data_IF_309700162615
#
_entry.id   IF_309700162615
#
_cell.length_a   1.000
_cell.length_b   1.000
_cell.length_c   1.000
_cell.angle_alpha   90.00
_cell.angle_beta   90.00
_cell.angle_gamma   90.00
#
_symmetry.space_group_name_H-M   'P 1'
#
loop_
_entity.id
_entity.type
_entity.pdbx_description
1 polymer ?
#
# COMPACT_ATOMS: atom_id res chain seq x y z
N UNK A 1 11.15 -17.62 10.53
CA UNK A 1 9.93 -17.32 9.80
C UNK A 1 9.71 -15.73 9.14
N UNK A 2 9.47 -15.77 8.15
CA UNK A 2 9.55 -14.55 7.27
C UNK A 2 9.35 -13.13 8.59
N UNK A 3 9.51 -12.37 8.49
CA UNK A 3 8.85 -11.06 9.55
C UNK A 3 8.17 -10.27 8.88
N UNK A 4 8.54 -10.67 7.50
CA UNK A 4 7.80 -9.39 6.61
C UNK A 4 5.98 -9.62 6.63
N UNK A 5 5.88 -10.40 7.01
CA UNK A 5 3.99 -10.93 6.82
C UNK A 5 3.72 -10.28 8.32
N UNK A 6 4.58 -10.35 9.38
CA UNK A 6 4.08 -9.51 10.73
C UNK A 6 4.39 -8.21 10.46
N UNK A 7 5.17 -7.82 9.91
CA UNK A 7 5.76 -6.69 9.54
C UNK A 7 4.61 -5.61 8.98
N UNK A 8 3.62 -5.89 8.40
CA UNK A 8 2.44 -5.47 7.56
C UNK A 8 0.74 -5.34 8.06
N UNK A 9 0.88 -5.79 9.61
CA UNK A 9 -0.41 -6.14 10.32
C UNK A 9 -0.75 -4.53 10.71
N UNK A 10 -2.17 -4.13 10.09
CA UNK A 10 -2.18 -2.93 10.80
C UNK A 10 -2.38 -3.28 12.53
N UNK A 11 -2.21 -1.69 13.39
CA UNK A 11 -2.77 -2.15 14.50
C UNK A 11 -4.59 -1.72 14.72
N UNK A 12 -5.02 -2.97 15.30
CA UNK A 12 -6.09 -3.18 15.21
C UNK A 12 -7.62 -1.44 15.62
N UNK A 13 -6.49 -1.05 16.36
CA UNK A 13 -7.48 0.51 16.61
C UNK A 13 -7.67 1.29 15.22
N UNK A 14 -6.48 1.42 14.42
CA UNK A 14 -6.52 1.74 13.34
C UNK A 14 -7.67 1.19 12.18
N UNK A 15 -7.07 0.32 11.88
CA UNK A 15 -8.92 -0.60 11.59
C UNK A 15 -10.07 -0.32 12.19
N UNK A 16 -10.77 -0.52 13.76
CA UNK A 16 -11.77 0.24 13.78
C UNK A 16 -11.82 1.53 13.51
N UNK A 17 -11.37 2.20 13.29
CA UNK A 17 -11.69 3.18 13.20
C UNK A 17 -12.12 3.67 11.76
N UNK A 18 -11.12 2.74 10.58
CA UNK A 18 -11.31 2.76 9.55
C UNK A 18 -12.45 1.89 8.99
N UNK A 19 -12.83 1.16 10.02
CA UNK A 19 -14.39 0.54 9.07
C UNK A 19 -15.21 1.10 9.98
N UNK A 20 -15.22 2.09 11.29
CA UNK A 20 -16.45 3.22 11.31
C UNK A 20 -16.24 4.42 10.82
N UNK A 21 -15.49 4.74 9.75
CA UNK A 21 -15.62 5.67 8.97
C UNK A 21 -16.58 4.88 7.69
N UNK A 22 -16.06 3.98 7.01
CA UNK A 22 -16.63 3.33 5.88
C UNK A 22 -17.80 2.53 6.11
N UNK A 23 -18.77 2.71 7.65
CA UNK A 23 -19.80 2.06 7.67
C UNK A 23 -20.01 1.18 8.25
N UNK A 24 -18.69 0.13 8.33
CA UNK A 24 -18.29 -0.78 8.96
C UNK A 24 -18.27 -2.15 8.39
N UNK A 25 -17.51 -1.34 6.76
CA UNK A 25 -17.11 -2.21 6.20
C UNK A 25 -15.71 -2.33 5.51
N UNK A 26 -14.59 -2.62 4.92
CA UNK A 26 -14.04 -2.28 4.11
C UNK A 26 -13.96 -3.29 2.37
N UNK A 27 -14.33 -2.66 2.31
CA UNK A 27 -14.50 -3.29 0.49
C UNK A 27 -13.26 -3.89 -0.18
N UNK A 28 -12.04 -2.93 -0.22
CA UNK A 28 -10.97 -3.72 -0.61
C UNK A 28 -9.75 -3.32 0.09
N UNK A 29 -8.31 -4.03 0.42
CA UNK A 29 -7.07 -4.11 0.89
C UNK A 29 -6.61 -4.73 0.09
N UNK A 30 -5.37 -3.91 -1.26
CA UNK A 30 -5.30 -4.12 -2.21
C UNK A 30 -3.67 -4.48 -1.69
N UNK A 31 -3.06 -4.16 -0.70
CA UNK A 31 -1.52 -4.41 0.29
C UNK A 31 -1.60 -5.11 0.90
N UNK A 32 -2.15 -6.72 0.76
CA UNK A 32 -2.77 -7.61 2.60
C UNK A 32 -1.90 -8.78 2.56
N UNK A 33 -2.42 -9.93 3.06
CA UNK A 33 -1.98 -10.77 3.24
C UNK A 33 -3.25 -11.56 3.97
N UNK A 34 -2.96 -12.81 3.75
CA UNK A 34 -3.87 -13.70 4.72
C UNK A 34 -3.90 -13.56 6.33
N UNK A 35 -2.98 -13.42 6.42
CA UNK A 35 -2.72 -12.92 7.99
C UNK A 35 -3.37 -11.90 8.33
N UNK A 36 -3.10 -10.94 7.56
CA UNK A 36 -3.50 -9.13 7.39
C UNK A 36 -4.83 -9.37 7.75
N UNK A 37 -5.43 -9.71 6.69
CA UNK A 37 -7.02 -9.88 6.45
C UNK A 37 -7.81 -10.42 7.55
N UNK A 38 -7.01 -11.28 8.23
CA UNK A 38 -8.30 -11.94 9.29
C UNK A 38 -8.46 -10.51 10.26
N UNK A 39 -7.49 -9.47 10.86
CA UNK A 39 -7.93 -8.45 11.29
C UNK A 39 -8.86 -7.05 10.23
N UNK A 40 -8.40 -7.13 9.18
CA UNK A 40 -8.80 -6.40 8.63
C UNK A 40 -10.54 -6.10 7.86
N UNK A 41 -10.33 -8.04 8.03
CA UNK A 41 -11.45 -8.24 7.38
C UNK A 41 -12.18 -7.28 5.91
N UNK A 42 -11.45 -7.19 4.82
CA UNK A 42 -11.82 -6.35 4.05
C UNK A 42 -12.57 -7.94 3.37
N UNK A 43 -13.87 -6.99 2.59
CA UNK A 43 -14.23 -8.42 1.41
C UNK A 43 -13.66 -9.17 0.33
N UNK A 44 -12.55 -8.26 -0.04
CA UNK A 44 -11.70 -8.42 -1.28
C UNK A 44 -10.12 -7.67 -0.26
N UNK A 45 -9.43 -8.70 -0.82
CA UNK A 45 -8.21 -8.50 -0.47
C UNK A 45 -6.92 -8.86 -1.30
N UNK A 46 -5.70 -8.10 -1.70
CA UNK A 46 -4.74 -8.46 -2.57
C UNK A 46 -3.16 -8.85 -1.43
N UNK A 47 -2.88 -10.53 -1.82
CA UNK A 47 -1.71 -10.65 -1.07
C UNK A 47 -0.60 -10.43 -2.31
N UNK A 48 0.28 -10.51 -1.89
CA UNK A 48 1.95 -10.46 -2.50
C UNK A 48 1.93 -11.14 -3.80
N UNK A 49 1.32 -12.40 -3.69
CA UNK A 49 1.10 -13.34 -5.07
C UNK A 49 0.15 -12.64 -6.17
N UNK A 50 -0.99 -11.51 -5.54
CA UNK A 50 -1.77 -10.73 -6.02
C UNK A 50 -1.30 -9.72 -7.43
N UNK A 51 0.00 -8.87 -6.46
CA UNK A 51 0.72 -8.20 -7.28
C UNK A 51 -0.70 -7.10 -7.05
N UNK A 52 -0.99 -6.69 -5.96
CA UNK A 52 -1.85 -5.51 -5.47
C UNK A 52 -1.94 -4.30 -6.69
N UNK A 53 -0.25 -3.93 -7.06
CA UNK A 53 -0.52 -2.55 -7.21
C UNK A 53 -0.76 -2.55 -8.55
N UNK A 54 -0.75 -3.77 -10.06
CA UNK A 54 -1.16 -3.90 -10.72
C UNK A 54 -2.22 -4.28 -10.80
N UNK A 55 -3.28 -4.69 -10.11
CA UNK A 55 -5.09 -4.85 -9.91
C UNK A 55 -5.52 -4.01 -10.20
N UNK A 56 -6.36 -3.89 -10.93
CA UNK A 56 -7.38 -3.14 -10.67
C UNK A 56 -7.97 -2.88 -9.50
N UNK A 57 -8.61 -1.47 -8.77
CA UNK A 57 -8.95 -1.20 -7.09
C UNK A 57 -10.40 -1.08 -7.74
N UNK A 58 -11.44 -1.69 -7.91
CA UNK A 58 -12.64 -1.30 -8.42
C UNK A 58 -13.42 -1.81 -6.66
N UNK A 59 -13.65 -0.48 -6.10
CA UNK A 59 -14.43 -0.82 -4.92
C UNK A 59 -14.98 0.33 -4.52
N UNK A 60 -15.65 0.35 -3.51
CA UNK A 60 -16.05 1.78 -2.96
C UNK A 60 -15.90 2.39 -2.26
N UNK A 61 -14.82 1.84 -1.23
CA UNK A 61 -13.50 2.26 -0.16
C UNK A 61 -12.31 1.52 -0.41
N UNK A 62 -11.08 1.76 0.61
CA UNK A 62 -10.34 1.24 -0.16
C UNK A 62 -9.21 1.20 1.77
N UNK A 63 -9.15 0.14 1.97
CA UNK A 63 -8.13 0.45 3.31
C UNK A 63 -6.75 0.07 2.65
N UNK A 64 -5.71 1.37 2.78
CA UNK A 64 -4.29 0.69 2.41
C UNK A 64 -3.75 1.06 3.01
N UNK A 65 -2.27 -0.30 3.59
CA UNK A 65 -1.57 0.11 4.72
C UNK A 65 0.05 -0.81 3.54
N UNK A 66 0.37 0.59 3.05
CA UNK A 66 1.60 -0.02 2.32
C UNK A 66 2.50 -1.11 3.11
N UNK A 67 3.55 -1.76 2.12
CA UNK A 67 4.60 -2.08 3.04
C UNK A 67 5.34 -1.47 3.53
N UNK A 68 6.71 -1.54 3.92
CA UNK A 68 7.58 -0.76 4.68
C UNK A 68 8.62 -0.82 3.69
N UNK A 69 9.14 -1.87 2.98
CA UNK A 69 10.16 -2.14 2.57
C UNK A 69 10.10 -0.94 1.09
N UNK A 70 11.96 -1.35 0.44
CA UNK A 70 11.94 -0.54 -0.71
C UNK A 70 11.18 -1.25 -1.56
N UNK A 71 10.52 -1.21 -3.25
CA UNK A 71 10.73 -1.87 -3.98
C UNK A 71 11.78 -2.23 -5.30
N UNK A 72 12.71 -3.06 -5.55
CA UNK A 72 14.15 -2.85 -6.03
C UNK A 72 14.15 -3.66 -6.96
N UNK A 73 12.70 -5.30 -6.64
CA UNK A 73 13.18 -6.26 -7.65
C UNK A 73 14.16 -6.37 -9.04
N UNK A 74 12.66 -6.18 -10.28
CA UNK A 74 13.27 -6.15 -11.21
C UNK A 74 14.53 -4.80 -11.73
N UNK A 75 14.39 -3.64 -10.79
CA UNK A 75 15.33 -2.66 -11.37
C UNK A 75 16.38 -2.70 -10.35
N UNK A 76 16.52 -3.82 -9.81
CA UNK A 76 18.11 -3.38 -8.98
C UNK A 76 19.12 -4.11 -9.91
N UNK A 77 20.05 -2.47 -10.06
CA UNK A 77 21.40 -2.84 -10.58
C UNK A 77 22.31 -3.76 -10.48
N UNK A 78 22.84 -4.47 -11.57
CA UNK A 78 24.24 -5.18 -11.26
C UNK A 78 24.99 -4.52 -11.39
N UNK A 79 25.13 -3.14 -11.79
CA UNK A 79 26.68 -2.51 -11.69
C UNK A 79 26.80 -1.46 -10.64
N UNK A 80 27.77 -1.18 -9.65
CA UNK A 80 28.10 -0.44 -9.14
C UNK A 80 27.81 0.83 -9.21
N UNK A 81 28.60 1.45 -10.47
CA UNK A 81 27.76 2.65 -10.53
C UNK A 81 26.27 3.15 -11.12
N UNK A 82 25.92 2.11 -11.91
CA UNK A 82 24.84 2.31 -11.86
C UNK A 82 23.65 2.50 -10.63
N UNK A 83 24.15 1.30 -9.81
CA UNK A 83 23.39 1.30 -8.50
C UNK A 83 23.73 2.58 -7.68
N UNK A 84 24.68 3.81 -7.55
CA UNK A 84 24.84 5.06 -6.95
C UNK A 84 24.10 6.05 -7.55
N UNK A 85 24.04 5.77 -8.85
CA UNK A 85 23.69 6.59 -9.69
C UNK A 85 21.53 6.77 -9.48
N UNK A 86 21.14 5.43 -9.94
CA UNK A 86 20.04 5.38 -9.14
C UNK A 86 19.36 4.99 -7.75
N UNK A 87 20.31 5.29 -6.53
CA UNK A 87 19.98 4.80 -5.60
C UNK A 87 18.80 6.56 -5.01
N UNK A 88 19.08 7.60 -5.87
CA UNK A 88 18.58 8.83 -5.24
C UNK A 88 17.36 8.56 -5.60
N UNK A 89 17.21 7.84 -6.87
CA UNK A 89 15.79 7.78 -7.32
C UNK A 89 14.83 6.76 -6.91
N UNK A 90 15.20 5.45 -6.09
CA UNK A 90 14.82 4.55 -5.59
C UNK A 90 13.52 5.15 -4.45
N UNK A 91 11.98 4.58 -4.59
CA UNK A 91 11.09 4.98 -4.15
C UNK A 91 10.60 3.85 -2.91
N UNK A 92 10.55 4.30 -2.01
CA UNK A 92 10.10 3.44 -0.69
C UNK A 92 9.06 2.93 -1.18
N UNK A 93 8.45 1.66 -0.90
CA UNK A 93 7.08 0.81 -0.98
C UNK A 93 6.07 1.82 -0.64
N UNK A 94 6.15 2.70 0.80
CA UNK A 94 5.00 3.35 0.20
C UNK A 94 4.62 4.70 -0.42
N UNK A 95 5.77 5.20 -0.60
CA UNK A 95 5.49 6.17 -2.12
C UNK A 95 4.65 5.40 -2.99
N UNK A 96 5.58 4.06 -3.48
CA UNK A 96 5.01 3.80 -4.52
C UNK A 96 3.42 3.52 -4.73
N UNK A 97 2.59 2.68 -3.67
CA UNK A 97 1.49 2.68 -3.28
C UNK A 97 0.88 3.54 -3.19
N UNK A 98 0.75 4.80 -2.34
CA UNK A 98 0.71 5.90 -2.39
C UNK A 98 0.55 6.50 -3.72
N UNK A 99 1.36 6.59 -4.52
CA UNK A 99 1.37 7.14 -5.65
C UNK A 99 0.23 6.59 -6.60
N UNK A 100 0.32 4.76 -6.79
CA UNK A 100 -0.46 4.00 -7.29
C UNK A 100 -2.01 4.54 -7.03
N UNK A 101 -2.33 4.71 -5.57
CA UNK A 101 -3.53 5.10 -5.04
C UNK A 101 -4.00 6.59 -5.73
N UNK A 102 -3.15 7.41 -5.85
CA UNK A 102 -3.62 8.72 -5.75
C UNK A 102 -4.01 8.48 -7.29
N UNK A 103 -3.30 7.79 -8.40
CA UNK A 103 -3.35 7.54 -9.91
C UNK A 103 -5.19 6.59 -10.07
N UNK A 104 -4.80 5.64 -9.16
CA UNK A 104 -6.18 5.01 -9.61
C UNK A 104 -7.78 5.82 -8.90
N UNK A 105 -7.46 6.39 -7.89
CA UNK A 105 -8.26 7.25 -7.33
C UNK A 105 -8.95 8.26 -8.51
N UNK A 106 -7.78 8.85 -9.91
CA UNK A 106 -7.93 9.73 -10.34
C UNK A 106 -9.09 9.20 -11.84
N UNK A 107 -8.89 7.82 -11.47
CA UNK A 107 -9.47 7.18 -12.81
C UNK A 107 -10.86 6.85 -12.42
N UNK A 108 -11.02 6.97 -11.18
CA UNK A 108 -12.55 6.61 -10.74
C UNK A 108 -12.38 4.95 -10.07
N UNK A 109 -11.31 4.60 -10.05
CA UNK A 109 -11.54 2.86 -9.26
C UNK A 109 -12.36 3.16 -7.88
N UNK A 110 -12.59 3.43 -7.17
CA UNK A 110 -12.66 3.75 -6.26
C UNK A 110 -13.37 5.34 -5.67
N UNK A 111 -14.42 5.49 -4.79
CA UNK A 111 -14.61 6.60 -4.32
C UNK A 111 -13.93 7.16 -3.03
N UNK A 112 -13.52 6.50 -1.93
CA UNK A 112 -12.78 7.25 -0.83
C UNK A 112 -12.02 5.88 -0.53
N UNK A 113 -10.71 6.77 -0.06
CA UNK A 113 -9.33 5.86 0.62
C UNK A 113 -9.24 6.19 1.79
N UNK A 114 -9.25 4.97 3.04
CA UNK A 114 -7.96 5.40 3.77
C UNK A 114 -6.36 4.96 3.52
N UNK A 115 -5.42 5.65 3.78
CA UNK A 115 -4.33 5.23 3.63
C UNK A 115 -3.37 5.23 4.99
N UNK A 116 -2.87 4.49 5.76
CA UNK A 116 -2.17 4.43 7.03
C UNK A 116 -0.45 4.26 6.53
N UNK A 117 -0.09 5.42 6.46
CA UNK A 117 1.69 5.68 6.48
C UNK A 117 2.21 6.18 7.84
N UNK A 118 3.07 5.77 7.37
CA UNK A 118 4.42 5.56 8.44
C UNK A 118 5.43 7.15 8.53
N UNK A 119 5.87 7.37 7.43
CA UNK A 119 5.85 7.93 6.49
C UNK A 119 5.47 9.66 6.47
N UNK A 120 5.70 10.55 7.06
CA UNK A 120 4.97 11.76 6.80
C UNK A 120 5.80 12.48 5.44
N UNK A 121 6.91 12.54 5.56
CA UNK A 121 7.99 12.98 4.44
C UNK A 121 7.18 12.57 2.99
N UNK A 122 6.91 11.09 2.81
CA UNK A 122 6.59 10.36 1.76
C UNK A 122 5.13 11.21 1.17
N UNK A 123 3.83 11.00 2.36
CA UNK A 123 3.13 11.55 2.15
C UNK A 123 3.32 13.52 1.59
N UNK A 124 4.16 14.11 2.23
CA UNK A 124 4.42 15.78 1.81
C UNK A 124 4.78 15.50 0.39
N UNK A 125 5.40 14.47 0.05
CA UNK A 125 6.03 14.14 -1.48
C UNK A 125 5.43 14.14 -2.60
N UNK A 126 4.29 13.42 -2.10
CA UNK A 126 3.13 12.61 -3.05
C UNK A 126 1.82 13.82 -3.28
N UNK A 127 2.08 14.51 -2.33
CA UNK A 127 0.42 15.14 -1.72
C UNK A 127 1.12 16.51 -2.38
N UNK A 128 2.22 17.02 -2.24
CA UNK A 128 2.09 18.58 -2.63
C UNK A 128 2.61 18.68 -4.12
N UNK A 129 2.51 18.17 -5.13
CA UNK A 129 2.75 18.07 -6.47
C UNK A 129 1.90 18.60 -7.07
#
# INVERSE_FOLDING_TARGET
>A
MPLADRDFVSPPEIIGVTTSFFDGQIELDPASSDTANQLVCANKYFTHDHNGLKQTWKAKNIYLYPPRDFLFSSEQPTDTNVFFKKRRFVKSAQRIWLEECLKKYRKNEFDEAIVFLTSTEVALLVTQR
#
